data_IF_721018954789
#
_entry.id   IF_721018954789
#
_cell.length_a   1.000
_cell.length_b   1.000
_cell.length_c   1.000
_cell.angle_alpha   90.00
_cell.angle_beta   90.00
_cell.angle_gamma   90.00
#
_symmetry.space_group_name_H-M   'P 1'
#
loop_
_entity.id
_entity.type
_entity.pdbx_description
1 polymer ?
#
# COMPACT_ATOMS: atom_id res chain seq x y z
N UNK A 1 5.10 40.32 10.12
CA UNK A 1 5.50 39.06 9.45
C UNK A 1 6.57 38.64 10.56
N UNK A 2 5.21 37.64 11.27
CA UNK A 2 5.59 36.76 12.55
C UNK A 2 5.24 35.38 12.49
N UNK A 3 5.58 34.87 11.18
CA UNK A 3 5.14 33.79 10.51
C UNK A 3 5.97 32.74 11.23
N UNK A 4 7.15 32.61 10.91
CA UNK A 4 8.10 31.02 11.23
C UNK A 4 8.96 30.72 12.51
N UNK A 5 8.98 31.82 13.16
CA UNK A 5 9.89 31.26 14.30
C UNK A 5 9.10 31.30 15.59
N UNK A 6 7.49 31.47 15.69
CA UNK A 6 6.73 31.33 16.01
C UNK A 6 5.97 30.07 15.95
N UNK A 7 5.80 29.82 14.89
CA UNK A 7 5.69 28.17 14.66
C UNK A 7 6.42 27.65 15.30
N UNK A 8 7.88 27.49 14.70
CA UNK A 8 9.21 26.80 15.07
C UNK A 8 8.32 26.58 16.98
N UNK A 9 8.53 27.60 17.50
CA UNK A 9 7.78 27.05 19.12
C UNK A 9 7.32 26.53 19.48
N UNK A 10 6.12 26.59 18.64
CA UNK A 10 4.56 25.38 19.03
C UNK A 10 4.81 23.85 18.08
N UNK A 11 5.66 23.71 17.58
CA UNK A 11 5.79 22.70 17.22
C UNK A 11 7.01 21.53 18.25
N UNK A 12 6.49 20.38 18.54
CA UNK A 12 7.29 19.42 19.23
C UNK A 12 8.39 19.43 18.59
N UNK A 13 10.23 19.48 19.01
CA UNK A 13 11.40 19.21 18.45
C UNK A 13 11.44 18.13 17.61
N UNK A 14 10.29 17.04 18.21
CA UNK A 14 10.44 15.74 17.33
C UNK A 14 8.84 15.27 17.18
N UNK A 15 8.50 15.07 15.75
CA UNK A 15 7.59 14.16 15.28
C UNK A 15 7.22 12.90 15.13
N UNK A 16 6.30 12.01 15.44
CA UNK A 16 5.93 11.17 15.10
C UNK A 16 5.33 11.02 14.06
N UNK A 17 5.53 9.47 13.54
CA UNK A 17 5.10 9.11 11.52
C UNK A 17 4.15 10.02 11.36
N UNK A 18 3.07 10.20 11.98
CA UNK A 18 1.34 10.96 11.18
C UNK A 18 1.64 12.20 11.54
N UNK A 19 2.21 12.62 12.38
CA UNK A 19 2.56 14.30 12.21
C UNK A 19 3.09 14.43 11.11
N UNK A 20 4.37 14.22 10.94
CA UNK A 20 5.14 13.99 9.85
C UNK A 20 5.06 14.14 8.76
N UNK A 21 3.83 12.65 8.42
CA UNK A 21 2.91 12.84 7.33
C UNK A 21 1.97 14.28 7.29
N UNK A 22 1.12 14.71 8.03
CA UNK A 22 0.66 15.64 7.98
C UNK A 22 1.27 17.39 7.98
N UNK A 23 2.26 16.89 8.34
CA UNK A 23 3.21 18.18 8.00
C UNK A 23 3.59 18.53 7.03
N UNK A 24 4.24 17.28 5.95
CA UNK A 24 4.58 17.25 4.53
C UNK A 24 3.50 17.22 3.91
N UNK A 25 2.20 17.19 4.15
CA UNK A 25 0.92 17.42 3.11
C UNK A 25 0.63 16.41 2.42
N UNK A 26 1.01 14.89 2.93
CA UNK A 26 0.90 13.60 2.55
C UNK A 26 0.32 12.73 2.80
N UNK A 27 0.00 11.25 2.25
CA UNK A 27 -0.55 10.53 3.37
C UNK A 27 0.48 9.18 4.13
N UNK A 28 0.01 8.70 5.32
CA UNK A 28 0.89 8.08 6.00
C UNK A 28 1.43 7.17 5.30
N UNK A 29 0.95 6.33 4.46
CA UNK A 29 1.20 5.64 3.72
C UNK A 29 2.14 5.88 2.39
N UNK A 30 2.05 6.98 2.16
CA UNK A 30 3.24 7.39 1.08
C UNK A 30 4.46 7.53 1.69
N UNK A 31 4.37 8.50 3.02
CA UNK A 31 5.47 8.54 3.62
C UNK A 31 6.16 7.20 3.81
N UNK A 32 5.51 6.27 4.56
CA UNK A 32 6.01 4.40 4.85
C UNK A 32 6.34 4.14 3.15
N UNK A 33 5.84 4.90 2.00
CA UNK A 33 6.73 3.49 1.34
C UNK A 33 7.62 4.74 1.02
N UNK A 34 7.88 6.13 0.52
CA UNK A 34 8.94 7.15 0.46
C UNK A 34 10.09 6.84 1.73
N UNK A 35 9.92 6.24 2.70
CA UNK A 35 10.85 6.00 3.40
C UNK A 35 11.51 4.20 3.38
N UNK A 36 10.38 3.25 2.94
CA UNK A 36 10.71 2.08 2.44
C UNK A 36 11.75 2.05 0.74
N UNK A 37 11.72 3.41 0.13
CA UNK A 37 12.45 3.58 -0.88
C UNK A 37 13.67 4.20 -1.12
N UNK A 38 13.93 4.34 0.62
CA UNK A 38 15.20 4.72 0.85
C UNK A 38 15.20 6.89 0.25
N UNK A 39 14.35 7.16 -0.36
CA UNK A 39 13.82 8.68 -0.95
C UNK A 39 13.29 9.26 0.21
N UNK A 40 12.98 9.38 1.18
CA UNK A 40 12.26 9.96 2.51
C UNK A 40 12.57 10.56 3.66
N UNK A 41 12.15 11.39 4.43
CA UNK A 41 13.09 12.73 5.17
C UNK A 41 14.14 11.53 6.16
N UNK A 42 14.84 12.40 6.62
CA UNK A 42 15.69 11.84 7.91
C UNK A 42 15.24 11.57 9.37
N UNK A 43 15.14 9.91 9.13
CA UNK A 43 14.23 9.49 10.62
C UNK A 43 15.07 9.10 11.42
N UNK A 44 14.94 8.93 12.68
CA UNK A 44 15.71 8.24 13.81
C UNK A 44 14.61 7.04 14.39
N UNK A 45 15.24 6.35 14.55
CA UNK A 45 14.36 5.09 15.15
C UNK A 45 14.95 4.54 16.81
N UNK A 46 13.70 5.07 17.64
CA UNK A 46 13.67 4.36 18.60
C UNK A 46 13.22 3.04 18.52
N UNK A 47 13.93 2.25 19.08
CA UNK A 47 14.15 0.66 18.82
C UNK A 47 13.39 0.26 17.34
N UNK A 48 12.44 -0.67 17.37
CA UNK A 48 12.29 -1.22 16.07
C UNK A 48 10.83 -1.02 15.19
N UNK A 49 10.03 -0.48 15.76
CA UNK A 49 8.85 0.11 15.19
C UNK A 49 8.71 1.94 15.41
N UNK A 50 9.50 2.30 16.60
CA UNK A 50 9.18 4.14 16.44
C UNK A 50 10.16 4.38 15.40
N UNK A 51 9.26 5.38 14.86
CA UNK A 51 10.77 6.35 13.83
C UNK A 51 9.83 7.53 13.99
N UNK A 52 10.44 8.55 14.43
CA UNK A 52 10.71 9.81 14.77
C UNK A 52 11.25 10.68 14.16
N UNK A 53 10.81 11.84 13.73
CA UNK A 53 11.33 12.77 12.44
C UNK A 53 11.63 14.18 13.54
N UNK A 54 12.94 14.42 12.98
CA UNK A 54 12.66 16.32 13.65
C UNK A 54 12.14 17.13 12.36
N UNK A 55 11.81 18.30 13.31
CA UNK A 55 10.97 18.85 11.81
C UNK A 55 12.43 19.53 11.23
N UNK A 56 13.70 20.01 11.59
CA UNK A 56 14.58 20.55 10.66
C UNK A 56 14.72 19.58 9.35
N UNK A 57 15.24 18.28 9.84
CA UNK A 57 15.53 17.00 9.13
C UNK A 57 13.65 17.04 7.65
N UNK A 58 12.56 17.52 8.06
CA UNK A 58 11.40 17.64 7.49
C UNK A 58 11.67 18.92 6.49
N UNK A 59 12.20 19.90 6.68
CA UNK A 59 12.55 21.25 6.53
C UNK A 59 13.33 21.08 5.07
N UNK A 60 14.52 20.26 5.41
CA UNK A 60 15.70 19.99 4.39
C UNK A 60 14.62 19.16 3.53
N UNK A 61 13.76 18.27 3.44
CA UNK A 61 13.41 17.36 2.57
C UNK A 61 12.58 18.51 1.68
N UNK A 62 12.00 18.69 2.42
CA UNK A 62 10.73 19.60 1.59
C UNK A 62 11.70 20.84 0.71
N UNK A 63 13.02 21.51 1.16
CA UNK A 63 13.41 22.37 0.18
C UNK A 63 14.53 21.36 -0.46
N UNK A 64 15.01 20.24 -0.34
CA UNK A 64 15.77 19.30 -1.93
C UNK A 64 14.59 19.05 -2.65
N UNK A 65 13.13 18.74 -2.27
CA UNK A 65 12.13 17.91 -3.48
C UNK A 65 11.91 19.62 -3.92
N UNK A 66 11.40 20.94 -3.29
CA UNK A 66 11.21 22.00 -4.29
C UNK A 66 12.14 22.48 -5.11
N UNK A 67 13.37 22.26 -5.47
CA UNK A 67 13.93 22.57 -6.54
C UNK A 67 13.88 21.45 -7.51
N UNK A 68 13.05 20.12 -7.16
CA UNK A 68 13.19 18.56 -7.96
C UNK A 68 11.90 18.77 -8.57
N UNK A 69 11.31 19.62 -8.84
CA UNK A 69 9.26 19.89 -9.63
C UNK A 69 9.87 19.27 -10.75
N UNK A 70 9.30 17.62 -10.80
CA UNK A 70 9.30 17.02 -11.81
C UNK A 70 7.88 17.17 -12.23
N UNK A 71 6.75 17.50 -13.15
CA UNK A 71 5.78 17.51 -13.05
C UNK A 71 4.95 16.31 -12.72
N UNK A 72 3.82 16.65 -11.79
CA UNK A 72 2.96 15.46 -11.42
C UNK A 72 2.90 15.07 -12.55
N UNK A 73 2.89 13.80 -13.04
CA UNK A 73 2.43 12.58 -13.53
C UNK A 73 1.96 12.19 -13.21
N UNK A 74 0.03 12.31 -13.61
CA UNK A 74 -0.62 11.37 -12.67
C UNK A 74 -0.39 9.88 -13.59
N UNK A 75 0.18 9.37 -12.02
CA UNK A 75 -0.01 7.80 -12.18
C UNK A 75 -0.86 7.32 -12.44
N UNK A 76 -1.20 6.58 -13.48
CA UNK A 76 -3.08 5.72 -13.73
C UNK A 76 -2.59 4.59 -12.57
N UNK A 77 -3.20 4.46 -11.77
CA UNK A 77 -3.70 3.02 -10.83
C UNK A 77 -3.53 2.47 -11.81
N UNK A 78 -2.65 1.32 -12.17
CA UNK A 78 -2.83 0.20 -12.53
C UNK A 78 -3.95 -1.15 -12.32
N UNK A 79 -4.98 -1.54 -12.78
CA UNK A 79 -6.01 -2.38 -12.93
C UNK A 79 -5.61 -2.92 -11.49
N UNK A 80 -6.18 -3.34 -10.47
CA UNK A 80 -6.30 -3.47 -9.39
C UNK A 80 -5.73 -4.83 -9.50
N UNK A 81 -4.94 -5.62 -8.88
CA UNK A 81 -4.03 -7.26 -9.06
C UNK A 81 -5.59 -7.81 -8.32
N UNK A 82 -5.88 -8.75 -9.09
CA UNK A 82 -6.96 -9.79 -8.42
C UNK A 82 -6.58 -10.48 -7.08
N UNK A 83 -7.69 -10.43 -6.41
CA UNK A 83 -6.89 -10.97 -4.97
C UNK A 83 -7.29 -12.09 -5.29
N UNK A 84 -6.49 -12.93 -5.01
CA UNK A 84 -6.50 -14.49 -5.26
C UNK A 84 -6.70 -15.11 -4.25
N UNK A 85 -8.04 -15.71 -3.83
CA UNK A 85 -8.70 -16.83 -2.71
C UNK A 85 -10.07 -16.87 -2.81
N UNK A 86 -10.45 -16.64 -4.16
CA UNK A 86 -12.08 -17.43 -4.39
C UNK A 86 -12.29 -18.52 -5.70
N UNK A 87 -11.84 -19.48 -5.49
CA UNK A 87 -12.45 -20.57 -6.23
C UNK A 87 -14.12 -19.79 -6.60
N UNK A 88 -13.90 -19.97 -7.82
CA UNK A 88 -15.45 -19.41 -8.02
C UNK A 88 -16.55 -20.32 -8.17
N UNK A 89 -17.81 -20.20 -7.80
CA UNK A 89 -19.03 -21.24 -7.61
C UNK A 89 -18.68 -22.18 -8.89
N UNK A 90 -18.80 -21.11 -9.59
CA UNK A 90 -18.88 -21.67 -10.98
C UNK A 90 -17.78 -23.07 -11.93
N UNK A 91 -16.44 -22.87 -10.64
CA UNK A 91 -15.49 -24.20 -11.34
C UNK A 91 -16.23 -25.32 -10.65
N UNK A 92 -16.77 -25.22 -9.29
CA UNK A 92 -17.29 -26.36 -8.28
C UNK A 92 -18.55 -26.84 -9.13
N UNK A 93 -19.28 -26.03 -9.46
CA UNK A 93 -20.21 -26.57 -10.52
C UNK A 93 -19.85 -27.18 -11.35
N UNK A 94 -19.01 -26.77 -12.16
CA UNK A 94 -18.61 -27.85 -13.49
C UNK A 94 -17.68 -29.39 -13.47
N UNK A 95 -16.88 -29.19 -11.78
CA UNK A 95 -16.24 -30.36 -11.52
C UNK A 95 -17.45 -31.26 -10.81
N UNK A 96 -18.51 -30.88 -10.39
CA UNK A 96 -19.74 -31.77 -10.15
C UNK A 96 -20.62 -31.99 -11.40
N UNK A 97 -20.83 -31.48 -12.06
CA UNK A 97 -21.71 -31.94 -13.63
C UNK A 97 -20.54 -32.93 -14.27
N UNK A 98 -19.19 -32.75 -14.47
CA UNK A 98 -18.59 -33.84 -14.99
C UNK A 98 -18.48 -35.14 -14.28
N UNK A 99 -18.24 -34.89 -12.71
CA UNK A 99 -18.44 -36.32 -12.43
C UNK A 99 -19.77 -36.89 -12.30
N UNK A 100 -20.98 -36.28 -12.26
CA UNK A 100 -21.98 -36.89 -12.73
C UNK A 100 -22.15 -37.61 -14.58
N UNK A 101 -21.67 -37.10 -15.04
CA UNK A 101 -21.77 -37.20 -16.31
C UNK A 101 -21.11 -38.31 -16.56
N UNK A 102 -19.85 -38.92 -15.70
CA UNK A 102 -19.08 -40.11 -16.00
C UNK A 102 -19.69 -40.99 -15.23
N UNK A 103 -20.37 -41.09 -14.14
CA UNK A 103 -21.00 -42.16 -13.42
C UNK A 103 -21.91 -42.37 -14.40
N UNK A 104 -22.50 -41.83 -14.69
CA UNK A 104 -24.09 -41.67 -15.44
C UNK A 104 -23.90 -43.13 -17.02
N UNK A 105 -22.57 -42.06 -17.59
CA UNK A 105 -22.12 -42.73 -18.98
C UNK A 105 -21.60 -44.79 -18.48
N UNK A 106 -20.80 -44.37 -16.99
CA UNK A 106 -20.37 -45.95 -16.27
C UNK A 106 -21.26 -47.22 -16.23
N UNK A 107 -22.59 -46.48 -15.90
CA UNK A 107 -23.69 -46.97 -15.08
C UNK A 107 -24.45 -47.46 -16.56
N UNK A 108 -24.43 -47.04 -17.60
CA UNK A 108 -24.88 -47.35 -18.84
C UNK A 108 -23.98 -48.57 -19.86
N UNK A 109 -23.24 -48.14 -19.94
CA UNK A 109 -22.15 -49.46 -20.30
C UNK A 109 -22.16 -50.73 -19.45
N UNK A 110 -21.99 -50.42 -18.34
CA UNK A 110 -22.57 -51.42 -17.04
C UNK A 110 -23.46 -52.41 -17.79
N UNK A 111 -24.83 -51.57 -18.06
CA UNK A 111 -26.17 -52.10 -18.13
C UNK A 111 -26.49 -52.86 -19.39
N UNK A 112 -25.31 -52.18 -20.49
CA UNK A 112 -25.39 -52.82 -21.57
C UNK A 112 -24.55 -54.32 -21.98
N UNK A 113 -23.61 -54.75 -20.86
CA UNK A 113 -22.71 -55.45 -20.74
C UNK A 113 -23.70 -56.79 -19.77
N UNK A 114 -24.39 -56.50 -19.60
CA UNK A 114 -25.40 -57.74 -18.71
C UNK A 114 -26.71 -58.37 -19.24
#
# INVERSE_FOLDING_TARGET
MASKEEQSRRLPAVMDSKQAAEYLGVSYGRLRNLLWLGLGPKSFSFGKRDRRFRVSDLDAFIAAKVGDVAPTTAIKRGPGRPRKGRTSVAAVIAVSVLAVTIVAAWLIIAASMR
#
